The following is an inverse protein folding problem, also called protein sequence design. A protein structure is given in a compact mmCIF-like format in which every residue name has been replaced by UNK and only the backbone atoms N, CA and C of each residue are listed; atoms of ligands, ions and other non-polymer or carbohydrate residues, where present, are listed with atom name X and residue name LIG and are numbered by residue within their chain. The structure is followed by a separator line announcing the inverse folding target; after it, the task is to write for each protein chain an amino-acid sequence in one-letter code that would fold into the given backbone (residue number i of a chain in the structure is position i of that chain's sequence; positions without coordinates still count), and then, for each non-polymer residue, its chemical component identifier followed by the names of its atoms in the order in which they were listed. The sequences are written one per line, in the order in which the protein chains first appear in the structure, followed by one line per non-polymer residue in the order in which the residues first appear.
data_IF_215876548275
#
_entry.id   IF_215876548275
#
_cell.length_a   1.000
_cell.length_b   1.000
_cell.length_c   1.000
_cell.angle_alpha   90.00
_cell.angle_beta   90.00
_cell.angle_gamma   90.00
#
_symmetry.space_group_name_H-M   'P 1'
#
loop_
_entity.id
_entity.type
_entity.pdbx_description
1 polymer ?
#
# COMPACT_ATOMS: atom_id res chain seq x y z
N UNK A 1 4.82 9.82 25.24
CA UNK A 1 5.11 9.05 24.27
C UNK A 1 4.09 9.79 23.42
N UNK A 2 5.45 10.22 22.27
CA UNK A 2 4.46 10.77 21.14
C UNK A 2 3.25 9.95 20.28
N UNK A 3 2.13 10.21 20.04
CA UNK A 3 1.23 9.13 19.09
C UNK A 3 1.36 8.81 17.95
N UNK A 4 2.60 9.88 17.23
CA UNK A 4 2.83 9.50 16.17
C UNK A 4 3.91 8.29 15.74
N UNK A 5 4.22 7.37 16.77
CA UNK A 5 4.51 5.80 17.00
C UNK A 5 3.66 4.75 16.83
N UNK A 6 2.82 4.75 16.54
CA UNK A 6 1.52 4.22 16.45
C UNK A 6 0.37 4.36 15.58
N UNK A 7 0.11 3.11 14.26
CA UNK A 7 -0.33 3.15 13.63
C UNK A 7 -1.70 2.94 14.07
N UNK A 8 -2.80 3.86 13.50
CA UNK A 8 -4.19 4.49 13.47
C UNK A 8 -4.80 3.96 12.90
N UNK A 9 -5.91 3.72 12.94
CA UNK A 9 -7.21 3.02 12.15
C UNK A 9 -7.19 4.35 10.80
N UNK A 10 -7.64 3.57 10.16
CA UNK A 10 -7.59 4.58 8.15
C UNK A 10 -6.97 4.51 7.53
N UNK A 11 -6.65 5.44 6.29
CA UNK A 11 -6.12 5.17 4.85
C UNK A 11 -4.50 5.60 5.23
N UNK A 12 -3.99 4.64 4.18
CA UNK A 12 -2.28 4.59 4.24
C UNK A 12 -1.75 4.48 2.53
N UNK A 13 -2.07 5.73 1.97
CA UNK A 13 -2.29 5.42 0.59
C UNK A 13 -0.29 4.86 0.16
N UNK A 14 -0.39 4.10 -0.89
CA UNK A 14 1.24 3.37 -1.24
C UNK A 14 1.39 4.86 -1.90
N UNK A 15 2.24 5.82 -1.87
CA UNK A 15 2.82 6.94 -2.55
C UNK A 15 3.38 6.41 -4.09
N UNK A 16 3.33 7.13 -5.28
CA UNK A 16 3.88 7.11 -6.44
C UNK A 16 5.49 7.70 -6.14
N UNK A 17 5.91 6.92 -6.57
CA UNK A 17 7.69 7.86 -7.03
C UNK A 17 7.81 8.61 -8.20
N UNK A 18 8.14 9.66 -8.27
CA UNK A 18 7.78 10.72 -9.22
C UNK A 18 9.28 10.53 -10.06
N UNK A 19 9.40 10.47 -11.18
CA UNK A 19 10.63 10.30 -12.21
C UNK A 19 10.75 11.78 -12.68
N UNK A 20 12.06 12.15 -13.02
CA UNK A 20 12.61 12.95 -14.17
C UNK A 20 12.86 12.28 -15.39
N UNK A 21 13.41 13.66 -15.92
CA UNK A 21 13.41 13.04 -17.73
C UNK A 21 15.24 11.95 -17.48
N UNK A 22 15.49 12.09 -16.38
CA UNK A 22 17.02 11.26 -15.80
C UNK A 22 16.69 9.84 -15.37
N UNK A 23 15.25 9.26 -14.94
CA UNK A 23 14.74 8.72 -14.20
C UNK A 23 15.35 8.76 -12.85
N UNK A 24 15.91 10.08 -12.11
CA UNK A 24 15.90 10.02 -10.68
C UNK A 24 14.81 10.28 -10.22
N UNK A 25 14.42 10.41 -9.15
CA UNK A 25 13.66 10.89 -8.21
C UNK A 25 13.70 12.52 -8.24
N UNK A 26 11.99 12.80 -8.36
CA UNK A 26 11.79 14.39 -8.73
C UNK A 26 11.03 14.74 -7.36
N UNK A 27 11.93 15.67 -6.35
CA UNK A 27 11.97 15.60 -4.74
C UNK A 27 10.68 16.44 -4.80
N UNK A 28 10.58 17.69 -5.64
CA UNK A 28 9.97 18.79 -5.86
C UNK A 28 8.44 18.31 -6.00
N UNK A 29 8.30 17.19 -6.66
CA UNK A 29 6.77 16.68 -7.22
C UNK A 29 6.71 16.19 -6.03
N UNK A 30 7.11 14.99 -5.77
CA UNK A 30 7.07 14.16 -4.48
C UNK A 30 6.94 14.67 -3.18
N UNK A 31 7.01 15.98 -2.99
CA UNK A 31 6.89 16.98 -1.97
C UNK A 31 5.49 17.60 -2.06
N UNK A 32 5.00 17.97 -3.64
CA UNK A 32 3.77 18.26 -3.70
C UNK A 32 2.81 17.37 -3.40
N UNK A 33 2.83 15.98 -3.72
CA UNK A 33 2.47 14.70 -3.22
C UNK A 33 1.68 14.55 -1.92
N UNK A 34 3.18 14.57 -1.26
CA UNK A 34 2.79 13.87 0.32
C UNK A 34 2.37 15.34 1.11
N UNK A 35 2.44 16.78 0.61
CA UNK A 35 1.84 17.73 1.04
C UNK A 35 0.34 17.69 0.92
N UNK A 36 -0.22 17.15 -0.51
CA UNK A 36 -1.44 17.06 -0.93
C UNK A 36 -2.07 15.59 -0.07
N UNK A 37 -1.66 14.76 0.25
CA UNK A 37 -1.95 13.51 1.12
C UNK A 37 -1.92 13.66 2.17
N UNK A 38 -1.09 14.66 3.07
CA UNK A 38 -1.07 14.82 4.26
C UNK A 38 -3.07 15.80 4.47
N UNK A 39 -3.38 16.77 3.54
CA UNK A 39 -4.04 17.13 3.69
C UNK A 39 -5.67 16.55 3.29
N UNK A 40 -5.42 15.65 2.68
CA UNK A 40 -6.46 14.23 2.56
C UNK A 40 -7.15 13.69 3.19
N UNK A 41 -6.51 13.54 4.58
CA UNK A 41 -7.00 13.50 5.98
C UNK A 41 -6.38 11.70 6.57
N UNK A 42 -5.32 11.18 5.37
CA UNK A 42 -4.66 9.96 5.58
C UNK A 42 -4.06 9.57 6.80
N UNK A 43 -3.68 8.31 7.19
CA UNK A 43 -3.52 8.25 8.43
C UNK A 43 -2.25 7.91 8.59
N UNK A 44 -0.97 7.73 7.40
CA UNK A 44 0.03 7.57 7.26
C UNK A 44 0.49 7.27 5.71
N UNK A 45 1.61 7.10 5.28
CA UNK A 45 1.91 6.71 3.99
C UNK A 45 3.01 5.50 3.91
N UNK A 46 2.65 4.79 2.69
CA UNK A 46 3.47 3.52 2.38
C UNK A 46 4.47 3.46 1.19
N UNK A 47 5.40 3.51 1.12
CA UNK A 47 6.20 2.64 -0.05
C UNK A 47 6.20 1.18 0.13
N UNK A 48 5.65 0.70 -1.43
CA UNK A 48 5.45 -0.55 -1.63
C UNK A 48 5.77 -0.68 -2.78
N UNK A 49 5.39 -1.95 -3.35
CA UNK A 49 4.67 -2.35 -5.12
C UNK A 49 4.79 -1.25 -5.62
N UNK A 50 3.90 -0.39 -5.81
CA UNK A 50 3.69 0.38 -7.32
C UNK A 50 4.25 1.89 -6.88
N UNK A 51 5.02 1.92 -5.69
CA UNK A 51 6.15 2.63 -5.34
C UNK A 51 7.35 2.59 -6.04
N UNK A 52 7.05 1.67 -7.20
CA UNK A 52 8.55 0.84 -8.19
C UNK A 52 9.58 0.41 -7.47
N UNK A 53 9.16 0.16 -5.72
CA UNK A 53 10.44 -0.04 -5.32
C UNK A 53 11.46 -1.44 -6.02
N UNK A 54 10.75 -2.44 -6.58
CA UNK A 54 11.21 -3.50 -7.18
C UNK A 54 11.89 -3.09 -8.33
N UNK A 55 11.96 -1.84 -8.76
CA UNK A 55 12.79 -1.20 -10.07
C UNK A 55 13.98 -0.61 -9.38
N UNK A 56 14.12 -0.41 -8.28
CA UNK A 56 14.94 0.47 -7.46
C UNK A 56 16.27 -0.55 -7.38
N UNK A 57 17.06 -0.31 -6.70
CA UNK A 57 18.22 -0.65 -6.01
C UNK A 57 18.45 -0.25 -4.52
N UNK A 58 18.65 -1.46 -3.89
CA UNK A 58 19.23 -1.28 -2.60
C UNK A 58 19.11 0.39 -1.68
N UNK A 59 20.29 1.34 -2.95
CA UNK A 59 20.60 2.50 -2.15
C UNK A 59 19.83 3.28 -2.64
N UNK A 60 19.16 3.15 -3.91
CA UNK A 60 17.58 4.11 -4.64
C UNK A 60 16.54 3.68 -3.58
N UNK A 61 16.07 2.67 -2.78
CA UNK A 61 15.08 2.32 -2.29
C UNK A 61 15.51 3.38 -1.04
N UNK A 62 16.99 2.92 -0.24
CA UNK A 62 16.68 3.63 1.05
C UNK A 62 16.92 5.12 0.42
N UNK A 63 17.53 5.98 -0.54
CA UNK A 63 17.25 7.33 -1.18
C UNK A 63 16.01 7.89 -0.82
N UNK A 64 14.79 6.97 -1.75
CA UNK A 64 13.49 7.12 -1.58
C UNK A 64 12.89 7.45 -0.29
N UNK A 65 13.04 6.87 0.59
CA UNK A 65 12.78 6.67 1.82
C UNK A 65 12.69 7.59 2.59
N UNK A 66 13.99 7.91 2.75
CA UNK A 66 14.53 9.12 3.41
C UNK A 66 14.22 10.43 3.01
N UNK A 67 14.22 10.55 1.36
CA UNK A 67 13.45 11.74 1.01
C UNK A 67 12.06 11.79 1.54
N UNK A 68 11.27 11.40 1.59
CA UNK A 68 10.00 10.85 1.96
C UNK A 68 9.27 11.40 3.46
N UNK A 69 10.79 10.85 4.50
CA UNK A 69 10.67 11.35 5.68
C UNK A 69 11.52 12.19 6.21
N UNK A 70 12.17 13.05 5.24
CA UNK A 70 12.53 14.67 4.90
C UNK A 70 11.72 15.60 4.78
N UNK A 71 10.69 15.15 3.88
CA UNK A 71 9.55 16.23 3.76
C UNK A 71 8.55 15.87 5.10
N UNK A 72 8.17 14.25 5.37
CA UNK A 72 7.17 14.18 6.01
C UNK A 72 7.32 14.81 7.32
N UNK A 73 8.49 15.19 7.92
CA UNK A 73 8.63 15.83 8.99
C UNK A 73 8.08 15.41 10.26
N UNK A 74 7.98 14.23 10.72
CA UNK A 74 7.06 13.27 11.59
C UNK A 74 5.64 14.07 11.28
N UNK A 75 5.31 14.56 10.11
CA UNK A 75 3.79 14.33 10.56
C UNK A 75 2.66 13.57 10.24
N UNK A 76 3.21 12.41 9.64
CA UNK A 76 2.69 11.28 9.62
C UNK A 76 3.75 9.31 9.84
N UNK A 77 2.90 8.94 9.98
CA UNK A 77 3.80 7.40 10.06
C UNK A 77 4.29 7.45 8.55
N UNK A 78 5.44 6.49 8.47
CA UNK A 78 5.65 6.14 7.12
C UNK A 78 5.82 4.41 7.04
N UNK A 79 5.47 3.59 6.45
CA UNK A 79 5.39 2.45 6.20
C UNK A 79 6.46 2.20 4.78
N UNK A 80 7.88 1.30 5.25
CA UNK A 80 8.42 1.13 4.36
C UNK A 80 8.39 -0.14 3.85
N UNK A 81 8.67 -0.20 2.56
CA UNK A 81 8.93 -1.90 1.97
C UNK A 81 10.14 -2.58 2.16
N UNK A 82 10.91 -3.65 2.59
CA UNK A 82 11.90 -4.19 3.05
C UNK A 82 11.93 -5.55 2.25
N UNK A 83 10.97 -6.11 1.36
CA UNK A 83 11.00 -7.18 0.86
C UNK A 83 11.98 -7.36 0.00
N UNK A 84 12.61 -8.29 0.07
CA UNK A 84 13.82 -8.60 -0.94
C UNK A 84 14.25 -10.25 -1.46
N UNK A 85 14.88 -10.59 -2.61
CA UNK A 85 15.05 -11.90 -3.01
C UNK A 85 15.95 -12.36 -1.88
N UNK A 86 16.51 -12.60 -1.09
CA UNK A 86 16.93 -13.03 0.07
C UNK A 86 16.43 -12.53 1.41
N UNK A 87 16.86 -12.90 2.86
CA UNK A 87 16.96 -12.92 4.04
C UNK A 87 17.82 -11.64 4.32
N UNK A 88 18.99 -12.20 3.77
CA UNK A 88 20.37 -11.10 3.98
C UNK A 88 19.44 -9.77 3.34
N UNK A 89 19.01 -9.82 2.09
CA UNK A 89 18.79 -8.28 1.79
C UNK A 89 17.33 -7.64 2.46
N UNK A 90 16.32 -8.61 2.67
CA UNK A 90 15.54 -7.65 3.52
C UNK A 90 15.77 -7.63 5.20
N UNK A 91 16.67 -8.25 5.79
CA UNK A 91 17.70 -7.97 7.12
C UNK A 91 18.20 -6.76 6.93
N UNK A 92 18.93 -6.16 5.89
CA UNK A 92 19.64 -5.25 5.43
C UNK A 92 19.13 -3.73 5.37
N UNK A 93 17.46 -4.00 4.70
CA UNK A 93 16.93 -3.00 4.19
C UNK A 93 15.60 -2.53 5.61
N UNK A 94 15.26 -3.83 6.18
CA UNK A 94 14.61 -3.66 7.35
C UNK A 94 15.37 -2.83 8.42
N UNK A 95 16.69 -3.06 8.88
CA UNK A 95 17.62 -2.30 10.16
C UNK A 95 18.02 -1.04 9.45
N UNK A 96 17.89 -0.32 8.28
CA UNK A 96 18.17 0.32 7.37
C UNK A 96 17.21 1.63 7.75
N UNK A 97 15.75 0.89 7.26
CA UNK A 97 14.89 2.00 7.56
C UNK A 97 14.26 2.16 9.11
N UNK A 98 14.10 1.18 9.98
CA UNK A 98 14.35 1.47 11.36
C UNK A 98 15.04 2.25 11.85
N UNK A 99 16.57 2.84 11.27
CA UNK A 99 18.06 3.53 11.85
C UNK A 99 16.88 4.73 11.42
N UNK A 100 16.82 4.81 9.98
CA UNK A 100 16.27 6.50 9.16
C UNK A 100 14.92 6.64 9.81
N UNK A 101 14.56 6.14 10.46
CA UNK A 101 13.10 6.83 10.86
C UNK A 101 11.72 6.05 10.81
N UNK A 102 11.62 4.78 9.92
CA UNK A 102 10.46 4.12 9.75
C UNK A 102 9.25 3.96 10.79
N UNK A 103 8.35 4.09 10.79
CA UNK A 103 7.55 3.88 11.58
C UNK A 103 7.11 2.34 11.68
N UNK A 104 7.28 1.65 10.42
CA UNK A 104 6.84 0.49 10.50
C UNK A 104 7.33 -0.20 9.05
N UNK A 105 7.12 -1.83 8.79
CA UNK A 105 7.87 -2.20 7.34
C UNK A 105 6.60 -3.29 7.28
N UNK A 106 6.94 -3.27 6.06
CA UNK A 106 6.06 -4.46 5.08
C UNK A 106 6.68 -4.65 4.18
N UNK A 107 6.61 -6.10 4.19
CA UNK A 107 7.54 -7.17 3.01
C UNK A 107 6.75 -8.20 2.34
N UNK A 108 6.63 -8.15 1.39
CA UNK A 108 6.38 -9.70 0.35
C UNK A 108 7.39 -10.69 0.84
N UNK A 109 7.16 -11.96 0.53
CA UNK A 109 8.31 -13.17 0.59
C UNK A 109 8.82 -12.84 -1.02
N UNK A 110 9.95 -13.39 -0.97
CA UNK A 110 10.22 -13.58 -2.42
C UNK A 110 9.75 -14.06 -3.64
N UNK A 111 10.28 -13.86 -4.78
CA UNK A 111 8.85 -13.62 -5.46
C UNK A 111 9.64 -14.34 -6.85
N UNK A 112 11.33 -14.18 -6.98
CA UNK A 112 11.75 -14.88 -8.08
C UNK A 112 12.01 -16.48 -8.19
N UNK A 113 11.67 -17.65 -7.02
CA UNK A 113 11.36 -18.66 -6.93
C UNK A 113 10.88 -19.21 -5.88
N UNK A 114 10.35 -20.27 -6.14
CA UNK A 114 9.51 -20.97 -4.91
C UNK A 114 10.47 -21.54 -4.04
N UNK A 115 9.80 -20.78 -2.44
CA UNK A 115 10.49 -21.33 -1.20
C UNK A 115 9.58 -21.95 -0.84
N UNK A 116 9.86 -22.78 0.19
CA UNK A 116 9.17 -23.91 1.27
C UNK A 116 8.19 -22.73 2.10
N UNK A 117 7.09 -23.06 3.11
CA UNK A 117 6.55 -22.52 4.26
C UNK A 117 7.40 -22.20 5.52
N UNK A 118 8.36 -23.47 5.37
CA UNK A 118 9.23 -23.16 6.77
C UNK A 118 10.36 -22.00 5.81
N UNK A 119 10.79 -21.93 5.32
CA UNK A 119 11.85 -21.03 4.69
C UNK A 119 11.11 -19.55 4.34
N UNK A 120 9.74 -19.33 4.26
CA UNK A 120 9.19 -17.87 4.39
C UNK A 120 8.75 -18.25 5.69
N UNK A 121 8.58 -18.40 6.95
CA UNK A 121 8.88 -18.62 8.19
C UNK A 121 9.46 -17.97 8.53
N UNK A 122 10.80 -18.25 8.56
CA UNK A 122 12.67 -18.10 8.77
C UNK A 122 12.54 -16.97 8.27
N UNK A 123 12.63 -16.52 6.83
CA UNK A 123 12.38 -15.03 6.31
C UNK A 123 11.86 -13.79 7.23
N UNK A 124 10.41 -14.24 7.38
CA UNK A 124 9.42 -13.34 8.12
C UNK A 124 10.35 -13.15 9.39
N UNK A 125 10.30 -14.31 10.05
CA UNK A 125 11.26 -14.03 11.76
C UNK A 125 12.51 -13.74 11.91
N UNK A 126 13.70 -13.74 10.50
CA UNK A 126 14.68 -12.70 10.83
C UNK A 126 14.22 -11.31 10.33
N UNK A 127 13.61 -11.01 9.52
CA UNK A 127 13.21 -9.76 9.31
C UNK A 127 12.71 -9.38 10.59
N UNK A 128 11.65 -9.55 11.49
CA UNK A 128 11.14 -9.24 12.70
C UNK A 128 12.02 -9.08 13.91
N UNK A 129 12.71 -10.13 14.11
CA UNK A 129 13.83 -10.39 14.93
C UNK A 129 14.85 -9.27 14.66
N UNK A 130 15.17 -8.53 13.67
CA UNK A 130 16.21 -7.77 13.42
C UNK A 130 15.91 -6.09 13.50
N UNK A 131 14.68 -5.91 13.90
CA UNK A 131 14.19 -4.63 14.31
C UNK A 131 13.02 -4.39 15.59
N UNK A 132 12.84 -3.27 15.93
CA UNK A 132 11.71 -3.20 16.93
C UNK A 132 10.38 -2.57 16.33
N UNK A 133 10.52 -2.03 15.00
CA UNK A 133 8.79 -1.73 14.67
C UNK A 133 8.40 -2.62 14.26
N UNK A 134 6.97 -2.23 14.01
CA UNK A 134 5.73 -3.66 13.43
C UNK A 134 6.65 -4.11 12.45
N UNK A 135 6.46 -5.48 11.38
CA UNK A 135 6.26 -5.72 10.27
C UNK A 135 5.05 -6.19 9.76
N UNK A 136 4.66 -5.71 8.41
CA UNK A 136 2.86 -5.47 7.67
C UNK A 136 3.68 -7.10 6.64
N UNK A 137 3.01 -8.20 7.33
CA UNK A 137 3.51 -9.51 6.41
C UNK A 137 2.18 -9.44 4.99
N UNK A 138 2.94 -8.95 3.91
CA UNK A 138 2.08 -8.79 2.72
C UNK A 138 1.95 -9.96 1.52
N UNK A 139 0.87 -10.72 1.01
CA UNK A 139 0.59 -11.74 0.36
C UNK A 139 0.27 -11.18 -0.54
N UNK A 140 1.56 -10.64 -1.95
CA UNK A 140 1.28 -10.30 -3.21
C UNK A 140 0.74 -11.24 -4.18
N UNK A 141 0.29 -12.43 -3.96
CA UNK A 141 0.09 -13.29 -5.03
C UNK A 141 -0.70 -13.46 -5.78
N UNK A 142 -1.99 -12.22 -5.38
CA UNK A 142 -2.55 -12.07 -6.49
C UNK A 142 -2.00 -11.10 -7.35
N UNK A 143 -0.69 -11.00 -7.45
CA UNK A 143 0.50 -9.90 -8.61
C UNK A 143 1.14 -10.88 -9.08
N UNK A 144 2.20 -11.35 -8.09
CA UNK A 144 3.44 -11.88 -8.34
C UNK A 144 3.37 -13.19 -6.82
N UNK A 145 4.26 -13.91 -6.88
CA UNK A 145 4.79 -15.16 -6.18
C UNK A 145 3.36 -16.27 -6.00
N UNK A 146 3.27 -16.97 -4.63
CA UNK A 146 2.49 -17.82 -4.44
C UNK A 146 1.88 -17.55 -3.14
N UNK A 147 0.62 -17.61 -3.32
CA UNK A 147 -0.41 -17.75 -1.83
C UNK A 147 0.76 -17.77 -0.39
N UNK A 148 0.50 -17.12 0.55
CA UNK A 148 0.96 -17.32 1.99
C UNK A 148 -0.15 -18.30 2.48
N UNK A 149 0.17 -19.70 2.65
CA UNK A 149 -0.24 -20.38 4.06
C UNK A 149 -1.34 -19.78 4.87
N UNK A 150 -2.47 -19.67 5.43
CA UNK A 150 -2.94 -19.21 6.88
C UNK A 150 -2.06 -19.81 7.96
N UNK A 151 -2.13 -20.41 8.36
CA UNK A 151 -1.13 -21.11 9.18
C UNK A 151 0.04 -20.60 9.59
N UNK A 152 1.29 -19.57 8.10
CA UNK A 152 1.86 -19.03 8.43
C UNK A 152 1.77 -17.53 9.21
N UNK A 153 0.32 -17.09 9.06
CA UNK A 153 0.04 -15.97 9.92
C UNK A 153 -0.46 -16.24 11.35
N UNK A 154 -1.34 -17.38 11.47
CA UNK A 154 -0.77 -17.70 12.98
C UNK A 154 0.09 -18.26 13.61
N UNK A 155 1.14 -18.54 13.32
CA UNK A 155 2.12 -19.07 13.87
C UNK A 155 2.78 -17.63 14.29
N UNK A 156 3.48 -16.75 13.03
CA UNK A 156 3.74 -15.50 13.23
C UNK A 156 2.75 -14.44 14.27
N UNK A 157 1.77 -14.81 14.34
CA UNK A 157 0.72 -13.56 15.45
C UNK A 157 1.12 -14.47 16.82
N UNK A 158 1.26 -15.85 16.84
CA UNK A 158 1.29 -16.04 18.41
C UNK A 158 2.90 -16.11 18.78
N UNK A 159 3.74 -15.98 18.12
CA UNK A 159 5.03 -15.67 18.43
C UNK A 159 5.11 -14.74 18.75
N UNK A 160 5.12 -13.31 17.92
CA UNK A 160 5.72 -11.98 18.32
C UNK A 160 4.61 -10.81 18.63
N UNK A 161 2.94 -11.60 18.73
CA UNK A 161 1.89 -11.15 18.80
C UNK A 161 1.38 -9.21 18.08
N UNK A 162 -0.14 -9.22 17.99
CA UNK A 162 -0.12 -7.91 16.94
C UNK A 162 0.46 -7.14 16.97
N UNK A 163 1.05 -6.63 18.18
CA UNK A 163 2.04 -4.95 18.09
C UNK A 163 3.31 -4.90 17.09
N UNK A 164 3.65 -6.62 17.38
CA UNK A 164 4.91 -6.81 15.96
C UNK A 164 4.94 -6.89 14.84
N UNK A 165 3.41 -8.03 14.57
CA UNK A 165 3.51 -8.61 13.41
C UNK A 165 1.38 -8.06 12.58
N UNK A 166 1.51 -7.56 11.74
CA UNK A 166 0.56 -7.22 11.24
C UNK A 166 0.39 -7.98 9.65
N UNK A 167 -1.02 -7.90 8.87
CA UNK A 167 -1.36 -8.50 7.76
C UNK A 167 -1.74 -7.37 6.61
N UNK A 168 -1.45 -7.75 5.10
CA UNK A 168 -2.38 -7.59 4.46
C UNK A 168 -2.41 -8.60 3.25
N UNK A 169 -3.22 -9.59 3.55
CA UNK A 169 -4.00 -10.75 2.53
C UNK A 169 -4.12 -9.83 1.26
N UNK A 170 -3.73 -10.32 -0.09
CA UNK A 170 -3.83 -10.08 -1.21
C UNK A 170 -4.69 -11.39 -1.79
N UNK A 171 -4.09 -12.38 -1.27
CA UNK A 171 -4.61 -13.25 -2.05
C UNK A 171 -6.00 -14.31 -2.29
N UNK A 172 -6.44 -14.20 -3.33
CA UNK A 172 -7.96 -14.68 -3.58
C UNK A 172 -8.33 -15.88 -3.30
N UNK A 173 -9.68 -15.90 -2.58
CA UNK A 173 -10.40 -15.24 -2.21
C UNK A 173 -10.36 -14.60 -0.63
N UNK A 174 -10.38 -13.44 -1.31
CA UNK A 174 -9.68 -12.22 -0.26
C UNK A 174 -10.57 -12.26 1.16
N UNK A 175 -11.70 -12.45 0.92
CA UNK A 175 -13.02 -11.78 2.39
C UNK A 175 -12.91 -13.51 2.98
N UNK A 176 -13.00 -14.10 2.08
CA UNK A 176 -12.74 -15.78 3.21
C UNK A 176 -11.49 -16.01 4.03
N UNK A 177 -10.58 -15.40 2.69
CA UNK A 177 -9.06 -15.90 3.85
C UNK A 177 -9.18 -14.80 4.77
N UNK A 178 -9.42 -13.46 4.55
CA UNK A 178 -9.71 -13.09 5.88
C UNK A 178 -10.41 -13.08 7.21
N UNK A 179 -11.82 -13.93 6.77
CA UNK A 179 -12.20 -14.37 7.61
C UNK A 179 -11.72 -15.12 8.38
N UNK A 180 -10.93 -16.45 7.58
CA UNK A 180 -10.01 -17.42 8.04
C UNK A 180 -9.40 -17.23 8.98
N UNK A 181 -8.39 -15.83 8.56
CA UNK A 181 -7.08 -15.23 9.32
C UNK A 181 -7.34 -14.57 10.65
N UNK A 182 -8.48 -13.93 10.85
CA UNK A 182 -9.45 -14.09 11.81
C UNK A 182 -9.79 -14.37 13.19
N UNK A 183 -10.58 -16.06 11.91
CA UNK A 183 -10.81 -17.15 13.62
C UNK A 183 -9.29 -17.55 13.72
N UNK A 184 -8.53 -17.80 12.83
CA UNK A 184 -7.17 -18.89 13.76
C UNK A 184 -6.44 -17.26 14.10
N UNK A 185 -6.45 -16.16 14.27
CA UNK A 185 -6.04 -15.03 15.27
C UNK A 185 -7.17 -15.32 16.77
N UNK A 186 -7.88 -15.68 16.72
CA UNK A 186 -8.96 -15.12 17.99
C UNK A 186 -9.48 -14.18 17.79
N UNK A 187 -9.55 -13.34 16.23
CA UNK A 187 -10.28 -11.67 16.24
C UNK A 187 -9.06 -10.50 16.16
N UNK A 188 -8.03 -11.44 16.92
CA UNK A 188 -6.58 -10.41 17.22
C UNK A 188 -6.04 -9.86 16.25
N UNK A 189 -6.19 -10.53 14.75
CA UNK A 189 -5.36 -9.76 13.93
C UNK A 189 -5.56 -8.97 13.56
N UNK A 190 -4.50 -7.78 13.27
CA UNK A 190 -4.56 -6.60 12.47
C UNK A 190 -4.18 -6.45 11.06
N UNK A 191 -5.53 -6.24 10.40
CA UNK A 191 -5.30 -6.61 8.99
C UNK A 191 -5.75 -5.31 7.85
N UNK A 192 -5.13 -4.85 7.09
CA UNK A 192 -5.31 -3.94 6.22
C UNK A 192 -5.64 -4.27 4.71
N UNK A 193 -6.98 -3.73 4.23
CA UNK A 193 -7.03 -4.39 2.54
C UNK A 193 -6.08 -3.70 1.71
N UNK A 194 -5.99 -3.92 0.50
CA UNK A 194 -4.79 -3.97 -0.51
C UNK A 194 -5.07 -3.60 -1.72
N UNK A 195 -6.21 -3.75 -1.65
CA UNK A 195 -7.10 -3.39 -3.63
C UNK A 195 -7.51 -2.52 -3.66
N UNK A 196 -6.71 -1.71 -3.18
CA UNK A 196 -7.46 -0.32 -3.25
C UNK A 196 -8.99 0.21 -3.30
N UNK A 197 -9.29 -0.12 -2.38
CA UNK A 197 -10.36 0.33 -1.71
C UNK A 197 -11.97 -0.75 -2.34
N UNK A 198 -11.20 -2.07 -3.60
CA UNK A 198 -12.51 -2.28 -4.08
C UNK A 198 -13.20 -3.66 -3.26
N UNK A 199 -12.66 -3.91 -2.17
CA UNK A 199 -12.99 -4.99 -1.29
C UNK A 199 -13.69 -4.15 -0.11
N UNK A 200 -13.36 -2.71 -0.01
CA UNK A 200 -13.38 -2.46 1.40
C UNK A 200 -14.95 -2.47 2.27
N UNK A 201 -16.20 -2.70 1.56
CA UNK A 201 -17.21 -2.53 1.53
C UNK A 201 -17.53 -4.00 2.14
N UNK A 202 -17.21 -5.11 1.74
CA UNK A 202 -17.13 -6.39 2.23
C UNK A 202 -16.45 -6.68 3.28
N UNK A 203 -15.31 -5.99 3.54
CA UNK A 203 -14.40 -6.33 4.62
C UNK A 203 -13.76 -5.53 5.49
N UNK A 204 -14.40 -4.22 5.71
CA UNK A 204 -14.39 -3.32 6.39
C UNK A 204 -15.52 -4.03 7.80
N UNK A 205 -16.47 -4.66 7.56
CA UNK A 205 -17.05 -5.41 8.76
C UNK A 205 -16.06 -6.25 9.35
N UNK A 206 -15.01 -6.79 8.78
CA UNK A 206 -14.27 -7.70 9.89
C UNK A 206 -13.06 -7.35 10.39
N UNK A 207 -13.28 -6.01 10.71
CA UNK A 207 -12.39 -5.72 12.17
C UNK A 207 -10.98 -5.15 11.17
N UNK A 208 -11.27 -4.59 10.25
CA UNK A 208 -10.04 -4.28 9.43
C UNK A 208 -9.42 -3.08 10.48
N UNK A 209 -8.08 -2.46 10.36
CA UNK A 209 -7.14 -1.52 11.19
C UNK A 209 -7.01 -0.40 9.61
N UNK A 210 -6.65 -0.88 8.50
CA UNK A 210 -7.07 0.13 7.58
C UNK A 210 -6.66 -0.23 6.26
N UNK A 211 -6.66 0.43 5.23
CA UNK A 211 -6.48 -0.11 3.80
C UNK A 211 -5.22 0.75 3.06
N UNK A 212 -4.59 0.09 2.22
CA UNK A 212 -3.66 0.53 1.52
C UNK A 212 -3.78 0.51 0.16
N UNK A 213 -4.38 1.81 -0.67
CA UNK A 213 -4.88 2.10 -1.84
C UNK A 213 -3.55 2.64 -2.68
N UNK A 214 -4.11 3.29 -3.68
CA UNK A 214 -3.35 3.75 -4.68
C UNK A 214 -3.34 5.34 -3.76
N UNK A 215 -2.66 6.46 -4.54
CA UNK A 215 -2.24 7.67 -3.68
C UNK A 215 -3.57 8.31 -4.55
N UNK A 216 -3.56 8.07 -5.75
CA UNK A 216 -4.14 8.53 -6.75
C UNK A 216 -5.73 9.44 -6.50
N UNK A 217 -6.35 8.47 -5.66
CA UNK A 217 -7.80 8.63 -5.26
C UNK A 217 -7.90 8.10 -4.13
N UNK A 218 -6.58 8.94 -2.99
CA UNK A 218 -6.59 8.55 -1.63
C UNK A 218 -7.96 9.17 -0.80
N UNK A 219 -8.26 10.37 -1.53
CA UNK A 219 -9.27 11.00 -1.23
C UNK A 219 -10.58 10.82 -1.01
N UNK A 220 -11.05 9.91 -1.93
CA UNK A 220 -12.06 9.16 -2.52
C UNK A 220 -12.46 8.08 -1.37
N UNK A 221 -11.27 7.57 -1.14
CA UNK A 221 -11.06 6.15 -0.02
C UNK A 221 -11.04 6.79 1.48
N UNK A 222 -10.57 7.71 1.69
CA UNK A 222 -10.96 8.50 2.67
C UNK A 222 -12.22 9.00 2.82
N UNK A 223 -12.96 9.09 2.41
CA UNK A 223 -14.52 9.25 1.94
C UNK A 223 -15.67 8.09 1.98
N UNK A 224 -14.91 7.00 1.66
CA UNK A 224 -15.29 5.83 1.52
C UNK A 224 -14.95 5.19 2.92
N UNK A 225 -13.78 5.15 3.70
CA UNK A 225 -13.55 4.97 4.92
C UNK A 225 -14.60 5.54 5.93
N UNK A 226 -14.71 6.94 6.07
CA UNK A 226 -15.38 7.25 7.08
C UNK A 226 -16.53 7.49 6.66
N UNK A 227 -17.64 7.21 5.45
CA UNK A 227 -18.70 6.62 5.01
C UNK A 227 -19.09 5.11 6.09
N UNK A 228 -18.07 4.49 5.93
CA UNK A 228 -18.56 3.12 6.69
C UNK A 228 -18.18 3.16 8.22
N UNK A 229 -17.46 4.55 8.92
CA UNK A 229 -17.02 3.96 10.30
C UNK A 229 -18.49 5.10 10.86
N UNK A 230 -19.10 5.49 9.94
CA UNK A 230 -20.23 6.29 10.07
C UNK A 230 -21.80 4.99 9.99
N UNK A 231 -20.93 3.88 9.65
CA UNK A 231 -22.50 3.21 8.38
C UNK A 231 -23.10 3.80 7.57
N UNK A 232 -22.99 4.59 7.30
CA UNK A 232 -23.26 5.62 6.02
C UNK A 232 -23.54 4.72 4.45
N UNK A 233 -24.05 3.64 5.10
CA UNK A 233 -24.06 2.29 3.98
C UNK A 233 -24.50 3.24 2.20
N UNK A 234 -25.30 3.91 2.59
CA UNK A 234 -26.08 4.45 0.92
C UNK A 234 -24.64 5.23 0.27
N UNK A 235 -23.52 6.25 1.26
CA UNK A 235 -22.94 6.70 0.95
C UNK A 235 -22.07 6.14 -0.09
N UNK A 236 -21.52 5.33 1.16
CA UNK A 236 -19.98 4.34 1.55
C UNK A 236 -20.50 3.08 -0.12
N UNK A 237 -21.71 2.63 -0.94
CA UNK A 237 -22.16 1.95 -1.64
C UNK A 237 -21.67 2.51 -3.15
N UNK A 238 -21.99 3.71 -3.42
CA UNK A 238 -22.41 5.11 -3.90
C UNK A 238 -20.55 5.26 -4.49
N UNK A 239 -19.72 5.39 -3.59
CA UNK A 239 -18.27 5.63 -3.57
C UNK A 239 -17.79 4.26 -4.38
N UNK A 240 -17.82 3.41 -3.47
CA UNK A 240 -17.08 2.07 -3.55
C UNK A 240 -17.81 1.28 -5.12
N UNK A 241 -18.82 1.61 -5.62
CA UNK A 241 -18.80 1.58 -7.29
C UNK A 241 -18.28 2.08 -7.96
N UNK A 242 -18.13 3.84 -7.79
CA UNK A 242 -17.25 3.76 -8.70
C UNK A 242 -15.42 4.17 -8.66
N UNK A 243 -15.35 3.90 -7.47
CA UNK A 243 -13.75 2.91 -6.68
C UNK A 243 -13.19 1.39 -7.65
N UNK A 244 -14.67 0.50 -7.63
CA UNK A 244 -14.42 -0.58 -8.24
C UNK A 244 -14.42 -0.43 -10.04
N UNK A 245 -14.92 0.52 -10.44
CA UNK A 245 -15.35 0.90 -11.84
C UNK A 245 -13.87 1.44 -12.50
N UNK A 246 -13.41 2.29 -11.51
CA UNK A 246 -11.77 2.94 -11.84
C UNK A 246 -10.51 1.62 -11.50
N UNK A 247 -10.35 1.10 -10.52
CA UNK A 247 -9.51 -0.46 -10.09
C UNK A 247 -9.51 -1.05 -11.35
N UNK A 248 -10.91 -1.25 -11.90
CA UNK A 248 -10.95 -2.33 -13.34
C UNK A 248 -9.72 -2.37 -14.35
N UNK A 249 -9.14 -0.62 -14.44
CA UNK A 249 -8.38 -0.46 -15.18
C UNK A 249 -7.15 -0.35 -14.62
N UNK A 250 -6.92 -1.54 -13.66
CA UNK A 250 -5.64 -1.58 -12.92
C UNK A 250 -5.85 -3.55 -12.21
N UNK A 251 -5.39 -4.22 -13.54
CA UNK A 251 -5.19 -5.37 -12.84
C UNK A 251 -4.02 -6.01 -12.83
N UNK A 252 -2.68 -5.06 -13.01
CA UNK A 252 -1.45 -5.64 -12.96
C UNK A 252 -0.81 -4.28 -12.11
N UNK A 253 0.32 -4.98 -11.32
CA UNK A 253 0.93 -3.75 -11.28
C UNK A 253 1.22 -2.61 -12.10
N UNK A 254 2.05 -2.72 -13.22
CA UNK A 254 2.07 -1.89 -14.47
C UNK A 254 1.31 -1.05 -14.92
N UNK A 255 -0.19 -1.92 -14.78
CA UNK A 255 -1.12 -0.86 -14.59
C UNK A 255 -1.30 0.13 -13.67
N UNK A 256 -1.44 -0.27 -12.43
CA UNK A 256 -1.51 0.43 -11.22
C UNK A 256 -0.82 1.57 -11.15
N UNK A 257 0.55 1.82 -11.52
CA UNK A 257 1.64 2.46 -11.87
C UNK A 257 1.02 3.50 -13.00
N UNK A 258 0.75 2.69 -13.82
CA UNK A 258 0.19 3.97 -15.12
C UNK A 258 -0.83 4.52 -15.14
N UNK A 259 -1.84 3.94 -14.53
CA UNK A 259 -2.82 4.94 -14.37
C UNK A 259 -2.90 5.81 -12.99
N UNK A 260 -2.45 5.35 -12.13
CA UNK A 260 -2.27 6.40 -10.81
C UNK A 260 -1.50 7.33 -11.25
N UNK A 261 -0.26 7.22 -11.96
CA UNK A 261 0.65 8.48 -12.36
C UNK A 261 -0.44 9.39 -13.63
N UNK A 262 -1.02 8.53 -14.59
CA UNK A 262 -1.92 9.27 -15.01
C UNK A 262 -3.15 10.46 -14.48
N UNK A 263 -3.51 10.04 -13.52
CA UNK A 263 -4.44 10.41 -12.25
C UNK A 263 -3.61 11.28 -11.56
N UNK A 264 -2.72 11.16 -11.06
CA UNK A 264 -1.83 12.33 -10.32
C UNK A 264 -1.55 13.60 -11.55
N UNK A 265 -0.71 13.33 -12.75
CA UNK A 265 -0.99 14.24 -13.57
C UNK A 265 -2.10 15.26 -13.84
N UNK A 266 -3.16 14.26 -14.06
CA UNK A 266 -4.35 14.99 -14.35
C UNK A 266 -4.70 16.03 -13.56
N UNK A 267 -4.24 15.21 -11.54
CA UNK A 267 -4.77 16.23 -10.63
C UNK A 267 -3.87 17.56 -10.38
N UNK A 268 -3.10 17.77 -11.16
CA UNK A 268 -2.20 18.69 -11.42
C UNK A 268 -0.72 18.04 -9.94
N UNK A 269 -0.87 17.03 -9.64
CA UNK A 269 0.49 16.86 -8.08
C UNK A 269 1.94 16.42 -9.47
N UNK A 270 1.60 15.75 -10.16
CA UNK A 270 2.57 15.29 -11.06
C UNK A 270 2.82 16.05 -12.34
N UNK A 271 3.85 16.31 -12.40
CA UNK A 271 4.40 16.65 -13.97
C UNK A 271 4.38 15.92 -15.13
N UNK A 272 4.66 14.77 -14.86
CA UNK A 272 5.25 13.48 -15.75
C UNK A 272 3.91 12.19 -15.25
N UNK A 273 3.67 11.19 -16.06
CA UNK A 273 3.67 10.30 -15.77
C UNK A 273 4.54 9.07 -16.31
N UNK A 274 6.12 9.47 -16.30
CA UNK A 274 7.06 8.78 -16.10
C UNK A 274 7.12 7.42 -15.50
N UNK A 275 7.20 6.22 -15.96
CA UNK A 275 7.69 5.20 -14.68
C UNK A 275 9.16 4.50 -15.27
N UNK A 276 9.86 3.99 -14.38
CA UNK A 276 10.85 3.23 -14.16
C UNK A 276 10.80 1.94 -15.16
N UNK A 277 11.31 2.11 -16.57
CA UNK A 277 11.27 1.12 -17.15
C UNK A 277 11.97 -0.83 -16.88
N UNK A 278 11.90 -1.29 -17.57
CA UNK A 278 11.02 -1.77 -18.44
C UNK A 278 9.86 -1.86 -17.75
N UNK A 279 8.75 -1.19 -18.79
CA UNK A 279 7.31 -1.14 -18.37
C UNK A 279 6.23 -2.06 -19.60
N UNK A 280 5.46 -2.50 -19.08
CA UNK A 280 4.43 -3.15 -19.78
C UNK A 280 3.05 -3.16 -20.44
N UNK A 281 2.92 -1.49 -19.51
CA UNK A 281 1.47 -1.13 -19.58
C UNK A 281 1.54 0.40 -19.97
N UNK A 282 1.31 0.89 -21.28
CA UNK A 282 1.23 2.09 -21.39
C UNK A 282 -0.57 2.58 -22.37
N UNK A 283 -0.71 3.59 -21.23
CA UNK A 283 -2.43 3.77 -21.98
C UNK A 283 -3.06 4.17 -22.70
N UNK A 284 -3.48 3.82 -24.01
CA UNK A 284 -4.05 4.48 -25.35
C UNK A 284 -4.76 5.14 -24.81
N UNK A 285 -5.20 6.43 -25.89
CA UNK A 285 -6.00 7.62 -25.96
C UNK A 285 -6.80 7.35 -25.10
N UNK A 286 -7.72 6.11 -26.19
CA UNK A 286 -9.44 5.43 -25.71
C UNK A 286 -9.27 5.14 -23.98
N UNK A 287 -7.99 4.31 -23.80
CA UNK A 287 -8.27 4.03 -21.89
C UNK A 287 -8.41 4.94 -21.26
N UNK A 288 -7.33 5.98 -21.57
CA UNK A 288 -7.35 7.53 -20.76
C UNK A 288 -8.53 8.36 -20.57
N UNK A 289 -9.07 8.54 -22.22
CA UNK A 289 -11.06 8.80 -22.09
C UNK A 289 -11.69 7.89 -21.35
N UNK A 290 -11.69 6.69 -21.09
CA UNK A 290 -12.77 5.76 -20.63
C UNK A 290 -12.35 5.82 -19.13
N UNK A 291 -10.75 6.24 -18.72
CA UNK A 291 -10.73 6.56 -17.14
C UNK A 291 -11.08 7.82 -16.83
N UNK A 292 -10.99 8.63 -17.62
CA UNK A 292 -10.97 10.06 -17.19
C UNK A 292 -12.70 9.97 -16.94
N UNK A 293 -13.80 9.60 -17.89
CA UNK A 293 -15.43 9.64 -17.42
C UNK A 293 -15.76 8.51 -16.13
N UNK A 294 -14.94 8.06 -15.66
CA UNK A 294 -14.94 6.74 -14.34
C UNK A 294 -14.62 7.94 -13.27
N UNK A 295 -13.46 8.66 -13.56
CA UNK A 295 -13.01 9.57 -12.69
C UNK A 295 -13.44 11.09 -12.08
N UNK A 296 -14.80 10.98 -13.56
CA UNK A 296 -15.20 12.30 -13.44
C UNK A 296 -16.64 12.05 -12.31
N UNK A 297 -17.08 10.61 -12.77
CA UNK A 297 -18.10 9.98 -11.51
C UNK A 297 -17.66 10.02 -10.53
N UNK A 298 -16.70 9.41 -9.92
CA UNK A 298 -15.67 9.31 -8.61
C UNK A 298 -16.04 11.11 -7.92
N UNK A 299 -15.30 12.00 -8.95
CA UNK A 299 -15.53 13.43 -8.00
C UNK A 299 -16.83 13.62 -7.64
N UNK A 300 -17.87 13.50 -8.48
CA UNK A 300 -19.51 13.84 -8.52
C UNK A 300 -19.81 13.49 -7.15
N UNK A 301 -19.87 12.26 -7.01
CA UNK A 301 -20.12 10.92 -6.32
C UNK A 301 -19.76 11.58 -4.56
N UNK A 302 -18.17 11.96 -4.49
CA UNK A 302 -17.58 12.46 -3.73
C UNK A 302 -17.82 13.66 -2.90
N UNK A 303 -18.66 14.63 -4.33
CA UNK A 303 -18.94 15.92 -4.07
C UNK A 303 -17.38 17.08 -3.96
N UNK A 304 -16.59 16.82 -4.40
CA UNK A 304 -15.31 17.07 -4.95
C UNK A 304 -15.27 17.93 -5.98
N UNK A 305 -14.47 18.88 -6.35
CA UNK A 305 -14.64 19.99 -7.57
C UNK A 305 -13.15 19.64 -8.47
N UNK A 306 -12.91 19.71 -9.60
CA UNK A 306 -11.81 19.22 -10.38
C UNK A 306 -10.91 20.53 -9.77
#
# INVERSE_FOLDING_TARGET
MNSLNSLNRGVYPVIQTPLDVNDQIDEGVFETEINWLVKSGVKGLVLAMVSEVMRFSAAERRSQWQIVLRILDGRLPLIVSVGGESTAIAVQLAKAAESDGATALIATPPASFAATSSEIYSYYTAIIESVKIPLIVQDASNYMGQPLELELYGKLLEKYGNTRVQFKPEAKPIKERMISLQEIAGGKAKVYEGQSGMDLLDTHPLGLVGTMPGAEICWAIVALWEALEANDLARATAIHACVKNLVAFQPTIDAYVAVEKYLLVKQGIFTSSRQRGPVSVTLSDQTKNEIDLVFSELLKVVGRQK
#
